data_IF_272216133844
#
_entry.id   IF_272216133844
#
_cell.length_a   1.000
_cell.length_b   1.000
_cell.length_c   1.000
_cell.angle_alpha   90.00
_cell.angle_beta   90.00
_cell.angle_gamma   90.00
#
_symmetry.space_group_name_H-M   'P 1'
#
loop_
_entity.id
_entity.type
_entity.pdbx_description
1 polymer ?
#
# COMPACT_ATOMS: atom_id res chain seq x y z
N UNK A 1 11.90 4.09 -6.53
CA UNK A 1 12.11 5.39 -7.36
C UNK A 1 11.03 4.32 -8.81
N UNK A 2 10.66 4.71 -9.55
CA UNK A 2 10.23 3.87 -11.01
C UNK A 2 10.71 4.35 -12.26
N UNK A 3 10.67 4.12 -12.79
CA UNK A 3 11.02 4.57 -14.17
C UNK A 3 9.94 5.80 -15.00
N UNK A 4 8.89 6.09 -13.97
CA UNK A 4 8.23 7.47 -14.08
C UNK A 4 8.85 8.84 -12.68
N UNK A 5 9.79 8.04 -12.20
CA UNK A 5 10.34 9.10 -11.03
C UNK A 5 9.19 9.23 -10.19
N UNK A 6 8.79 8.27 -9.71
CA UNK A 6 7.74 8.25 -8.40
C UNK A 6 8.79 7.52 -7.27
N UNK A 7 8.50 8.71 -6.43
CA UNK A 7 8.97 7.59 -4.74
C UNK A 7 7.30 6.96 -4.45
N UNK A 8 7.62 6.21 -3.47
CA UNK A 8 6.73 5.28 -3.50
C UNK A 8 6.67 5.36 -1.64
N UNK A 9 5.85 5.73 -0.73
CA UNK A 9 6.33 6.01 0.75
C UNK A 9 5.22 5.23 1.46
N UNK A 10 6.07 4.63 2.38
CA UNK A 10 5.08 3.89 3.14
C UNK A 10 4.82 4.47 4.83
N UNK A 11 3.49 5.32 4.87
CA UNK A 11 3.08 6.29 5.99
C UNK A 11 2.73 5.05 7.29
N UNK A 12 3.60 4.73 8.09
CA UNK A 12 3.24 3.34 8.89
C UNK A 12 2.14 4.11 9.92
N UNK A 13 2.27 4.98 10.12
CA UNK A 13 1.42 6.16 11.21
C UNK A 13 0.13 6.65 11.20
N UNK A 14 0.20 6.45 9.65
CA UNK A 14 -1.19 6.90 8.78
C UNK A 14 -1.93 5.94 8.06
N UNK A 15 -1.29 4.48 8.28
CA UNK A 15 -1.85 3.27 7.43
C UNK A 15 -2.14 3.52 6.18
N UNK A 16 -1.12 3.93 5.41
CA UNK A 16 -1.37 4.25 4.10
C UNK A 16 -0.38 4.39 3.47
N UNK A 17 -0.20 4.04 1.81
CA UNK A 17 0.78 4.07 0.70
C UNK A 17 0.72 5.55 -0.19
N UNK A 18 1.60 6.20 -0.15
CA UNK A 18 1.45 7.15 -1.01
C UNK A 18 2.84 7.41 -2.35
N UNK A 19 2.41 7.79 -3.53
CA UNK A 19 3.32 8.18 -4.15
C UNK A 19 3.03 9.55 -4.47
N UNK A 20 4.77 9.78 -5.02
CA UNK A 20 5.14 11.19 -5.22
C UNK A 20 5.55 11.42 -6.45
N UNK A 21 5.71 12.29 -7.19
CA UNK A 21 6.11 12.72 -8.56
C UNK A 21 7.53 13.57 -8.16
N UNK A 22 8.68 12.93 -8.87
CA UNK A 22 10.04 13.81 -7.91
C UNK A 22 9.74 15.51 -8.47
N UNK A 23 9.78 16.30 -6.95
CA UNK A 23 9.78 17.68 -6.91
C UNK A 23 7.85 17.88 -6.51
N UNK A 24 7.39 17.04 -6.67
CA UNK A 24 5.69 17.33 -5.46
C UNK A 24 5.92 17.32 -4.63
N UNK A 25 5.16 18.30 -3.72
CA UNK A 25 5.11 18.17 -2.32
C UNK A 25 4.19 17.46 -1.58
N UNK A 26 2.90 16.79 -2.66
CA UNK A 26 1.68 16.61 -2.15
C UNK A 26 1.59 15.05 -2.75
N UNK A 27 1.66 13.93 -1.76
CA UNK A 27 1.62 12.38 -2.79
C UNK A 27 0.27 11.89 -2.62
N UNK A 28 -0.08 10.89 -4.07
CA UNK A 28 -1.23 10.68 -4.57
C UNK A 28 -1.29 9.45 -3.54
N UNK A 29 -2.46 9.30 -2.80
CA UNK A 29 -3.26 8.02 -2.05
C UNK A 29 -3.17 6.61 -2.56
N UNK A 30 -2.14 5.83 -2.62
CA UNK A 30 -2.34 4.48 -3.70
C UNK A 30 -2.96 3.15 -2.93
N UNK A 31 -2.58 3.51 -1.63
CA UNK A 31 -3.28 2.13 -0.55
C UNK A 31 -3.84 2.37 0.44
N UNK A 32 -4.67 2.33 1.19
CA UNK A 32 -4.79 2.14 2.60
C UNK A 32 -5.44 3.81 2.35
N UNK A 33 -5.47 4.22 3.50
CA UNK A 33 -6.18 5.78 4.25
C UNK A 33 -7.06 5.64 4.69
N UNK A 34 -8.28 4.20 4.73
CA UNK A 34 -9.12 4.27 5.12
C UNK A 34 -9.49 3.94 6.69
N UNK A 35 -8.01 4.29 7.73
CA UNK A 35 -8.32 4.19 8.78
C UNK A 35 -7.46 2.61 9.44
N UNK A 36 -7.07 2.64 10.04
CA UNK A 36 -6.36 1.36 10.35
C UNK A 36 -7.61 0.20 10.92
N UNK A 37 -7.18 -1.29 10.14
CA UNK A 37 -8.15 -2.43 9.99
C UNK A 37 -7.78 -3.51 9.13
N UNK A 38 -8.87 -4.21 8.88
CA UNK A 38 -8.74 -5.71 8.46
C UNK A 38 -9.17 -5.78 7.09
N UNK A 39 -10.48 -4.75 6.30
CA UNK A 39 -11.31 -4.27 5.48
C UNK A 39 -10.23 -4.49 4.14
N UNK A 40 -10.49 -4.99 3.22
CA UNK A 40 -9.59 -4.60 1.75
C UNK A 40 -9.05 -3.16 1.32
N UNK A 41 -9.52 -2.18 1.80
CA UNK A 41 -9.45 -0.88 1.27
C UNK A 41 -8.97 0.03 3.05
N UNK A 42 -8.35 -1.13 3.19
CA UNK A 42 -7.47 -0.53 5.29
C UNK A 42 -5.94 -1.68 5.57
N UNK A 43 -5.31 -0.96 5.99
CA UNK A 43 -3.92 -1.09 5.88
C UNK A 43 -3.68 -1.16 8.06
N UNK A 44 -3.03 -2.07 8.46
CA UNK A 44 -2.33 -1.78 9.85
C UNK A 44 -0.99 -2.36 9.73
N UNK A 45 -0.11 -1.14 10.31
CA UNK A 45 1.26 -1.17 10.01
C UNK A 45 1.81 -1.49 9.00
N UNK A 46 1.59 -0.73 7.77
CA UNK A 46 2.52 -1.39 6.61
C UNK A 46 3.75 -0.56 6.10
N UNK A 47 4.67 -1.74 6.39
CA UNK A 47 6.01 -1.58 6.88
C UNK A 47 7.14 -1.50 5.90
N UNK A 48 6.66 -2.67 4.43
CA UNK A 48 7.35 -2.80 3.32
C UNK A 48 6.91 -2.50 2.24
N UNK A 49 7.02 -2.34 1.07
CA UNK A 49 6.88 -2.01 -0.19
C UNK A 49 7.35 -2.41 -1.45
N UNK A 50 6.65 -3.19 -2.62
CA UNK A 50 7.08 -3.20 -3.38
C UNK A 50 6.31 -2.78 -4.93
N UNK A 51 6.63 -2.30 -6.18
CA UNK A 51 6.06 -1.67 -6.82
C UNK A 51 6.89 -2.47 -8.19
N UNK A 52 5.60 -3.19 -9.12
CA UNK A 52 5.73 -3.79 -10.44
C UNK A 52 5.60 -3.08 -11.62
N UNK A 53 6.07 -3.64 -12.77
CA UNK A 53 6.66 -2.93 -14.14
C UNK A 53 4.91 -2.50 -14.47
N UNK A 54 4.04 -2.72 -13.66
CA UNK A 54 2.57 -2.51 -14.38
C UNK A 54 2.22 -1.14 -13.39
N UNK A 55 3.08 -1.20 -12.43
CA UNK A 55 2.53 -0.03 -11.25
C UNK A 55 2.07 -0.28 -10.38
N UNK A 56 1.68 -1.64 -10.08
CA UNK A 56 0.77 -2.19 -9.23
C UNK A 56 2.03 -2.26 -7.68
N UNK A 57 1.16 -1.53 -6.59
CA UNK A 57 1.96 -1.48 -5.45
C UNK A 57 1.43 -2.63 -4.33
N UNK A 58 2.83 -3.51 -3.86
CA UNK A 58 2.37 -4.39 -3.09
C UNK A 58 2.80 -4.37 -1.73
N UNK A 59 1.85 -4.22 -0.80
CA UNK A 59 2.18 -3.93 0.64
C UNK A 59 2.39 -5.13 1.75
N UNK A 60 3.23 -4.70 2.24
CA UNK A 60 3.61 -5.79 3.66
C UNK A 60 2.39 -5.35 4.87
N UNK A 61 1.35 -6.25 4.53
CA UNK A 61 0.32 -5.55 5.67
C UNK A 61 0.25 -6.05 7.00
N UNK A 62 1.29 -5.57 7.81
CA UNK A 62 2.26 -6.24 8.49
C UNK A 62 1.47 -7.23 10.00
N UNK A 63 0.94 -6.16 10.61
CA UNK A 63 -0.04 -6.55 11.67
C UNK A 63 -1.35 -7.23 11.06
N UNK A 64 -1.71 -7.26 9.65
CA UNK A 64 -2.96 -7.74 9.37
C UNK A 64 -2.30 -9.52 9.01
N UNK A 65 -0.99 -9.74 8.66
CA UNK A 65 -0.22 -10.98 9.13
C UNK A 65 -0.46 -11.13 6.93
N UNK A 66 -0.39 -10.58 6.41
CA UNK A 66 -1.26 -10.63 4.94
C UNK A 66 -0.15 -9.38 3.93
N UNK A 67 0.15 -10.19 2.62
CA UNK A 67 0.34 -9.25 1.95
C UNK A 67 -0.75 -8.74 0.85
N UNK A 68 -0.83 -7.37 0.22
CA UNK A 68 -1.90 -6.99 -0.44
C UNK A 68 -1.50 -6.53 -2.00
N UNK A 69 -1.90 -6.43 -2.69
CA UNK A 69 -1.68 -6.02 -4.14
C UNK A 69 -2.90 -4.85 -4.65
N UNK A 70 -2.52 -3.85 -4.84
CA UNK A 70 -3.39 -2.28 -5.03
C UNK A 70 -2.72 -2.08 -6.82
N UNK A 71 -3.75 -2.20 -7.82
CA UNK A 71 -3.51 -1.51 -8.90
C UNK A 71 -4.05 -0.38 -9.05
N UNK A 72 -2.84 0.18 -9.83
CA UNK A 72 -3.41 1.95 -9.91
C UNK A 72 -4.73 2.69 -10.05
N UNK A 73 -4.94 3.36 -8.93
CA UNK A 73 -6.60 3.59 -8.89
C UNK A 73 -7.36 2.66 -8.37
N UNK A 74 -7.17 1.59 -7.87
CA UNK A 74 -8.15 0.71 -7.23
C UNK A 74 -8.33 1.22 -6.10
N UNK A 75 -9.94 1.37 -5.63
CA UNK A 75 -10.15 1.65 -4.20
C UNK A 75 -10.11 0.87 -3.00
N UNK A 76 -9.91 -0.68 -3.39
CA UNK A 76 -9.43 -1.73 -2.66
C UNK A 76 -8.63 -2.56 -3.28
N UNK A 77 -7.74 -3.46 -1.93
CA UNK A 77 -6.85 -4.15 -2.60
C UNK A 77 -6.89 -5.54 -2.48
N UNK A 78 -6.08 -6.53 -2.97
CA UNK A 78 -6.37 -7.96 -3.23
C UNK A 78 -5.43 -8.59 -2.34
N UNK A 79 -5.64 -9.44 -1.35
CA UNK A 79 -4.89 -10.44 -0.90
C UNK A 79 -4.17 -11.62 -1.69
N UNK A 80 -2.94 -11.20 -1.49
CA UNK A 80 -2.39 -12.06 -2.33
C UNK A 80 -1.39 -13.30 -1.63
N UNK A 81 -1.21 -12.65 -0.76
CA UNK A 81 -0.48 -14.10 0.53
C UNK A 81 -1.14 -13.84 1.77
N UNK A 82 -1.16 -14.61 2.78
CA UNK A 82 -1.49 -14.48 4.33
C UNK A 82 -3.17 -14.36 4.59
N UNK A 83 -3.68 -13.63 5.85
CA UNK A 83 -4.59 -13.58 5.86
C UNK A 83 -5.85 -14.27 6.43
N UNK A 84 -4.74 -15.87 6.59
CA UNK A 84 -5.54 -16.46 7.42
C UNK A 84 -5.30 -17.25 8.75
N UNK A 85 -4.20 -16.27 9.87
CA UNK A 85 -4.54 -15.85 10.78
C UNK A 85 -5.91 -15.77 11.55
N UNK A 86 -6.47 -16.53 11.67
CA UNK A 86 -8.03 -16.98 13.18
C UNK A 86 -6.64 -17.32 14.03
N UNK A 87 -7.04 -16.66 15.23
CA UNK A 87 -7.18 -17.44 16.48
C UNK A 87 -7.81 -18.46 16.99
#
# INVERSE_FOLDING_TARGET
MDDQRYLYVSNVGKHEVRRYKLGEKNGTLVAGGNGIGYGLNQLNYPTYLFVDRDHSVYVSDCWNYRVMKWVEGAKEGIVVAGGQWKG
#
